data_IF_747063956652
#
_entry.id   IF_747063956652
#
_cell.length_a   1.000
_cell.length_b   1.000
_cell.length_c   1.000
_cell.angle_alpha   90.00
_cell.angle_beta   90.00
_cell.angle_gamma   90.00
#
_symmetry.space_group_name_H-M   'P 1'
#
loop_
_entity.id
_entity.type
_entity.pdbx_description
1 polymer ?
#
# COMPACT_ATOMS: atom_id res chain seq x y z
N UNK A 1 -24.78 4.63 -20.08
CA UNK A 1 -23.34 5.37 -20.07
C UNK A 1 -22.33 4.73 -19.31
N UNK A 2 -21.91 3.33 -19.33
CA UNK A 2 -20.71 3.07 -18.47
C UNK A 2 -19.67 4.02 -18.72
N UNK A 3 -19.03 3.90 -17.35
CA UNK A 3 -17.86 5.44 -16.98
C UNK A 3 -16.34 4.21 -17.85
N UNK A 4 -15.81 4.94 -18.34
CA UNK A 4 -14.59 4.59 -19.27
C UNK A 4 -13.50 4.94 -17.81
N UNK A 5 -12.96 3.71 -17.35
CA UNK A 5 -12.42 3.71 -16.57
C UNK A 5 -10.49 3.98 -17.29
N UNK A 6 -9.65 5.33 -16.49
CA UNK A 6 -8.81 5.79 -16.81
C UNK A 6 -8.50 7.50 -16.63
N UNK A 7 -8.55 7.42 -15.13
CA UNK A 7 -8.45 9.67 -14.90
C UNK A 7 -7.30 9.10 -14.48
N UNK A 8 -6.13 9.50 -15.03
CA UNK A 8 -4.74 9.95 -14.34
C UNK A 8 -4.84 10.94 -13.81
N UNK A 9 -4.43 10.74 -12.40
CA UNK A 9 -4.52 12.44 -11.71
C UNK A 9 -3.07 12.26 -11.75
N UNK A 10 -2.22 13.22 -12.35
CA UNK A 10 -0.97 13.88 -12.26
C UNK A 10 -0.68 15.08 -10.98
N UNK A 11 0.16 14.38 -9.85
CA UNK A 11 0.70 15.65 -8.64
C UNK A 11 1.88 15.36 -9.10
N UNK A 12 2.04 17.12 -8.64
CA UNK A 12 3.78 17.59 -8.41
C UNK A 12 3.54 17.55 -6.96
N UNK A 13 4.52 16.63 -6.59
CA UNK A 13 5.27 16.57 -5.11
C UNK A 13 6.28 16.99 -5.01
N UNK A 14 6.64 17.47 -4.12
CA UNK A 14 8.18 17.96 -4.04
C UNK A 14 9.42 18.45 -4.95
N UNK A 15 8.57 18.73 -6.43
CA UNK A 15 8.82 19.41 -7.47
C UNK A 15 9.36 18.12 -8.39
N UNK A 16 8.45 16.78 -8.19
CA UNK A 16 8.10 15.52 -8.45
C UNK A 16 7.07 15.74 -9.54
N UNK A 17 6.82 14.94 -11.00
CA UNK A 17 5.49 14.76 -11.24
C UNK A 17 5.31 13.34 -11.16
N UNK A 18 3.89 12.88 -10.32
CA UNK A 18 3.68 11.26 -10.83
C UNK A 18 2.53 11.62 -11.29
N UNK A 19 2.34 10.38 -12.28
CA UNK A 19 1.14 10.04 -12.74
C UNK A 19 0.69 8.95 -11.96
N UNK A 20 -0.20 9.23 -11.16
CA UNK A 20 -1.26 8.57 -9.97
C UNK A 20 -2.27 7.43 -10.98
N UNK A 21 -2.74 6.28 -10.99
CA UNK A 21 -3.95 5.96 -11.50
C UNK A 21 -4.64 5.64 -9.96
N UNK A 22 -5.89 5.74 -10.48
CA UNK A 22 -6.86 6.25 -9.87
C UNK A 22 -7.24 4.67 -8.70
N UNK A 23 -6.40 3.86 -9.31
CA UNK A 23 -6.14 2.17 -8.27
C UNK A 23 -5.22 2.35 -7.35
N UNK A 24 -4.21 3.29 -7.12
CA UNK A 24 -4.00 3.42 -6.95
C UNK A 24 -3.61 4.67 -5.10
N UNK A 25 -4.96 5.52 -5.80
CA UNK A 25 -5.04 6.27 -4.58
C UNK A 25 -6.47 6.07 -3.66
N UNK A 26 -6.26 6.80 -2.84
CA UNK A 26 -7.63 6.38 -1.46
C UNK A 26 -7.85 7.96 -0.50
N UNK A 27 -9.16 8.22 -1.06
CA UNK A 27 -9.80 9.41 -0.35
C UNK A 27 -10.14 9.45 0.72
N UNK A 28 -9.93 9.82 1.92
CA UNK A 28 -10.30 10.51 3.39
C UNK A 28 -10.95 11.83 2.99
N UNK A 29 -12.17 11.64 4.33
CA UNK A 29 -12.43 12.68 4.97
C UNK A 29 -12.55 13.09 6.34
N UNK A 30 -12.20 14.27 6.98
CA UNK A 30 -11.81 14.47 7.87
C UNK A 30 -13.19 15.42 8.60
N UNK A 31 -13.65 15.40 9.97
CA UNK A 31 -14.43 16.24 10.69
C UNK A 31 -14.39 16.94 10.64
N UNK A 32 -14.84 18.31 9.97
CA UNK A 32 -14.39 19.57 10.10
C UNK A 32 -14.44 19.87 8.51
N UNK A 33 -14.32 18.98 7.24
CA UNK A 33 -14.56 19.79 6.02
C UNK A 33 -13.29 19.62 5.27
N UNK A 34 -12.38 19.61 6.00
CA UNK A 34 -11.01 19.09 4.88
C UNK A 34 -11.01 17.75 4.29
N UNK A 35 -10.86 17.42 3.13
CA UNK A 35 -10.41 16.89 2.61
C UNK A 35 -9.12 15.97 2.14
N UNK A 36 -8.61 15.09 2.06
CA UNK A 36 -7.05 14.53 1.64
C UNK A 36 -7.54 13.19 0.75
N UNK A 37 -6.40 13.25 0.19
CA UNK A 37 -6.34 12.39 -0.74
C UNK A 37 -4.49 11.49 -0.44
N UNK A 38 -5.30 10.17 -0.59
CA UNK A 38 -4.02 9.44 0.10
C UNK A 38 -3.64 8.70 -1.78
N UNK A 39 -2.10 9.27 -1.98
CA UNK A 39 -2.03 9.23 -3.21
C UNK A 39 -1.37 7.99 -4.01
N UNK A 40 -0.66 7.61 -3.12
CA UNK A 40 0.28 5.87 -2.98
C UNK A 40 1.38 6.27 -2.50
N UNK A 41 1.92 4.43 -2.13
CA UNK A 41 2.60 4.46 -1.20
C UNK A 41 3.93 3.75 -2.44
N UNK A 42 5.45 4.96 -2.56
CA UNK A 42 5.71 4.32 -3.61
C UNK A 42 7.02 3.62 -3.06
N UNK A 43 7.34 2.47 -3.59
CA UNK A 43 8.46 1.85 -3.04
C UNK A 43 9.91 2.20 -3.17
N UNK A 44 10.66 2.58 -2.54
CA UNK A 44 11.57 2.56 -2.57
C UNK A 44 12.81 1.69 -3.26
N UNK A 45 13.70 1.54 -3.50
CA UNK A 45 14.60 0.78 -3.44
C UNK A 45 15.47 0.65 -1.45
N UNK A 46 15.20 -0.79 -1.55
CA UNK A 46 15.80 -1.43 -0.07
C UNK A 46 16.97 -0.52 -0.13
N UNK A 47 17.09 -0.25 1.15
CA UNK A 47 18.30 0.54 1.61
C UNK A 47 18.93 -0.70 2.63
N UNK A 48 20.53 -0.85 1.96
CA UNK A 48 21.67 -2.12 2.59
C UNK A 48 22.58 -1.12 2.97
N UNK A 49 23.17 -1.71 3.83
CA UNK A 49 24.49 -1.46 4.52
C UNK A 49 25.72 -1.77 3.92
N UNK A 50 26.58 -1.13 4.06
CA UNK A 50 27.96 -0.97 3.60
C UNK A 50 28.79 -2.51 2.95
N UNK A 51 27.86 -3.55 4.01
CA UNK A 51 28.50 -4.86 3.50
C UNK A 51 27.00 -5.61 2.66
N UNK A 52 26.26 -4.83 2.39
CA UNK A 52 24.98 -5.64 1.57
C UNK A 52 23.94 -6.19 2.53
N UNK A 53 24.13 -6.09 3.27
CA UNK A 53 22.35 -6.62 4.31
C UNK A 53 21.63 -5.47 4.31
N UNK A 54 20.55 -6.38 3.98
CA UNK A 54 19.55 -5.11 3.97
C UNK A 54 18.53 -4.56 5.19
N UNK A 55 18.95 -3.08 5.23
CA UNK A 55 18.46 -2.56 6.67
C UNK A 55 16.83 -2.20 7.16
N UNK A 56 16.61 -2.25 5.59
CA UNK A 56 15.02 -1.71 5.60
C UNK A 56 14.50 -1.25 4.09
N UNK A 57 13.05 -1.78 4.07
CA UNK A 57 12.68 -1.09 3.44
C UNK A 57 11.64 0.10 3.24
N UNK A 58 12.06 1.21 2.35
CA UNK A 58 11.39 2.29 2.81
C UNK A 58 10.17 2.73 1.33
N UNK A 59 9.44 3.55 1.92
CA UNK A 59 8.14 4.13 1.39
C UNK A 59 7.70 5.69 1.28
N UNK A 60 7.40 6.21 0.59
CA UNK A 60 6.96 7.61 -0.08
C UNK A 60 5.40 7.18 0.26
N UNK A 61 4.63 7.96 1.46
CA UNK A 61 3.27 8.58 1.73
C UNK A 61 2.91 9.90 1.00
N UNK A 62 2.36 9.90 -0.02
CA UNK A 62 1.45 11.35 -0.36
C UNK A 62 0.55 11.75 -0.45
N UNK A 63 0.72 12.27 0.51
CA UNK A 63 -0.76 13.34 1.34
C UNK A 63 -1.11 14.47 0.22
N UNK A 64 -2.37 14.61 -0.54
CA UNK A 64 -2.70 16.17 -0.80
C UNK A 64 -3.61 16.38 -0.10
N UNK A 65 -3.65 17.50 0.72
CA UNK A 65 -4.52 18.34 1.77
C UNK A 65 -5.29 19.61 1.15
N UNK A 66 -6.61 19.24 1.08
CA UNK A 66 -7.54 20.34 0.10
C UNK A 66 -8.07 21.05 1.28
N UNK A 67 -7.59 22.09 1.79
CA UNK A 67 -8.52 23.16 2.78
C UNK A 67 -8.47 24.58 1.76
N UNK A 68 -9.71 25.35 2.74
CA UNK A 68 -9.86 26.28 2.40
C UNK A 68 -8.96 27.66 2.15
N UNK A 69 -8.00 27.13 3.03
CA UNK A 69 -6.83 28.43 3.23
C UNK A 69 -5.42 27.78 2.58
N UNK A 70 -5.27 26.81 2.17
CA UNK A 70 -4.30 26.07 1.46
C UNK A 70 -4.16 24.67 1.08
N UNK A 71 -3.79 24.51 -0.67
CA UNK A 71 -3.88 23.11 -1.09
C UNK A 71 -2.13 22.85 -1.06
N UNK A 72 -1.94 21.55 -0.86
CA UNK A 72 -0.78 21.16 -0.94
C UNK A 72 -0.59 19.62 -0.59
N UNK A 73 0.70 19.36 -1.47
CA UNK A 73 1.25 18.02 -1.31
C UNK A 73 2.08 17.96 0.15
N UNK A 74 1.58 17.05 1.22
CA UNK A 74 2.71 16.47 2.16
C UNK A 74 3.36 15.12 1.77
N UNK A 75 5.11 14.97 1.56
CA UNK A 75 5.26 13.63 1.77
C UNK A 75 5.71 13.17 3.37
N UNK A 76 5.04 12.41 3.22
CA UNK A 76 5.97 11.34 4.72
C UNK A 76 6.87 10.38 4.72
N UNK A 77 7.94 9.55 4.58
CA UNK A 77 8.54 8.40 4.53
C UNK A 77 8.10 7.57 5.83
N UNK A 78 7.78 6.48 5.38
CA UNK A 78 7.73 5.23 6.13
C UNK A 78 8.95 4.44 6.05
N UNK A 79 9.13 3.52 7.10
CA UNK A 79 10.08 2.33 7.00
C UNK A 79 9.81 1.15 7.42
N UNK A 80 10.20 0.05 7.02
CA UNK A 80 9.48 -1.38 7.41
C UNK A 80 10.94 -2.03 7.48
N UNK A 81 11.36 -2.29 8.77
CA UNK A 81 12.51 -3.35 9.13
C UNK A 81 12.62 -4.51 7.79
N UNK A 82 11.92 -5.26 7.69
CA UNK A 82 11.17 -6.12 6.91
C UNK A 82 10.31 -7.31 6.68
N UNK A 83 10.25 -7.86 5.79
CA UNK A 83 8.73 -8.16 5.86
C UNK A 83 8.46 -9.94 6.59
N UNK A 84 7.45 -9.50 7.23
CA UNK A 84 7.39 -11.04 8.22
C UNK A 84 7.44 -12.18 7.31
N UNK A 85 6.70 -12.17 6.06
CA UNK A 85 6.20 -13.29 4.92
C UNK A 85 7.88 -13.78 4.42
N UNK A 86 8.64 -12.55 4.09
CA UNK A 86 10.14 -13.11 3.34
C UNK A 86 10.98 -13.92 4.72
N UNK A 87 10.74 -13.68 5.44
CA UNK A 87 11.77 -14.83 6.28
C UNK A 87 10.87 -16.09 6.31
N UNK A 88 10.18 -16.45 5.75
CA UNK A 88 9.67 -18.16 5.88
C UNK A 88 9.70 -18.31 4.21
N UNK A 89 9.73 -17.28 3.38
CA UNK A 89 10.25 -17.92 1.76
C UNK A 89 10.18 -16.54 1.34
N UNK A 90 11.83 -16.56 1.02
CA UNK A 90 12.41 -14.94 0.42
C UNK A 90 11.40 -14.65 -0.79
N UNK A 91 10.99 -13.26 -1.03
CA UNK A 91 11.12 -13.11 -2.67
C UNK A 91 12.20 -13.38 -3.26
N UNK A 92 12.02 -13.74 -4.51
CA UNK A 92 13.16 -14.09 -5.54
C UNK A 92 13.73 -13.14 -6.04
N UNK A 93 12.54 -11.58 -5.96
CA UNK A 93 13.32 -9.87 -6.61
C UNK A 93 12.41 -9.44 -5.32
N UNK A 94 13.42 -8.64 -5.06
CA UNK A 94 13.39 -7.86 -4.13
C UNK A 94 12.61 -6.03 -4.72
N UNK A 95 13.22 -5.71 -5.65
CA UNK A 95 12.71 -4.99 -6.79
C UNK A 95 11.41 -4.73 -7.23
N UNK A 96 10.76 -5.96 -7.74
CA UNK A 96 9.51 -6.04 -8.47
C UNK A 96 8.71 -5.94 -6.93
N UNK A 97 8.27 -4.45 -7.18
CA UNK A 97 6.78 -4.34 -7.53
C UNK A 97 5.46 -4.71 -6.60
N UNK A 98 5.87 -4.51 -4.97
CA UNK A 98 4.61 -3.70 -4.28
C UNK A 98 3.31 -3.25 -5.27
N UNK A 99 2.70 -4.11 -6.13
CA UNK A 99 1.62 -3.52 -6.84
C UNK A 99 0.75 -2.91 -5.34
N UNK A 100 0.89 -1.68 -4.39
CA UNK A 100 0.20 -1.58 -3.56
C UNK A 100 -1.12 -0.87 -3.85
N UNK A 101 -2.21 -1.61 -4.11
CA UNK A 101 -3.45 -1.52 -4.63
C UNK A 101 -4.36 -0.66 -2.89
N UNK A 102 -3.97 0.50 -2.57
CA UNK A 102 -4.98 1.23 -1.59
C UNK A 102 -6.33 0.53 -1.46
N UNK A 103 -6.38 -0.07 -0.75
CA UNK A 103 -7.79 -0.92 -0.04
C UNK A 103 -8.05 0.40 0.53
N UNK A 104 -9.65 1.06 0.18
CA UNK A 104 -10.08 1.82 0.97
C UNK A 104 -9.71 2.11 2.34
N UNK A 105 -9.86 3.49 2.64
CA UNK A 105 -9.58 3.31 4.24
C UNK A 105 -10.83 3.13 4.99
N UNK A 106 -10.33 2.42 6.40
CA UNK A 106 -11.25 1.86 7.14
C UNK A 106 -11.54 2.97 8.49
N UNK A 107 -12.54 3.03 8.73
CA UNK A 107 -13.10 3.89 10.43
C UNK A 107 -12.28 2.50 11.42
N UNK A 108 -11.43 3.45 12.13
CA UNK A 108 -10.67 2.96 12.95
C UNK A 108 -11.76 2.15 14.40
N UNK A 109 -11.34 1.54 15.36
CA UNK A 109 -12.05 1.54 16.51
C UNK A 109 -11.95 1.86 17.79
N UNK A 110 -10.80 3.21 17.73
CA UNK A 110 -10.86 4.01 18.71
C UNK A 110 -10.90 5.74 18.28
N UNK A 111 -11.55 6.07 18.36
CA UNK A 111 -11.88 7.51 18.21
C UNK A 111 -12.55 7.78 16.67
N UNK A 112 -13.47 7.37 16.18
CA UNK A 112 -14.13 8.25 14.75
C UNK A 112 -13.71 8.44 13.73
N UNK A 113 -12.42 8.56 13.39
CA UNK A 113 -11.49 8.76 12.50
C UNK A 113 -11.37 7.48 11.51
N UNK A 114 -11.59 7.61 9.77
CA UNK A 114 -11.11 7.01 9.05
C UNK A 114 -9.78 7.41 8.00
N UNK A 115 -8.65 6.71 9.17
CA UNK A 115 -7.33 7.24 8.58
C UNK A 115 -6.59 6.25 8.73
N UNK A 116 -7.27 4.70 8.99
CA UNK A 116 -6.25 3.60 8.59
C UNK A 116 -6.69 3.26 7.04
N UNK A 117 -4.99 3.25 5.89
CA UNK A 117 -4.75 2.88 4.75
C UNK A 117 -4.44 1.43 4.72
N UNK A 118 -5.14 0.69 3.76
CA UNK A 118 -4.17 -0.92 3.94
C UNK A 118 -3.73 -0.48 2.67
N UNK A 119 -2.53 -1.31 2.43
CA UNK A 119 -1.83 -1.34 0.95
C UNK A 119 -1.21 -3.26 0.76
N UNK A 120 -1.09 -3.55 -0.31
CA UNK A 120 -1.56 -4.69 -1.10
C UNK A 120 -0.63 -4.91 -1.63
N UNK A 121 0.48 -6.21 -1.01
CA UNK A 121 1.51 -7.06 -1.79
C UNK A 121 0.78 -8.25 -2.11
N UNK A 122 0.48 -9.08 -3.27
CA UNK A 122 -0.50 -10.41 -2.98
C UNK A 122 0.85 -11.47 -2.76
N UNK A 123 1.91 -11.12 -2.79
CA UNK A 123 3.15 -11.78 -2.90
C UNK A 123 3.31 -11.81 -1.50
N UNK A 124 3.75 -10.73 -0.66
CA UNK A 124 4.02 -10.53 1.00
C UNK A 124 2.58 -10.66 1.61
N UNK A 125 1.87 -9.66 1.61
CA UNK A 125 0.95 -9.00 3.20
C UNK A 125 0.39 -8.27 2.58
N UNK A 126 -0.32 -7.39 3.49
CA UNK A 126 -1.22 -6.44 3.54
C UNK A 126 -0.45 -5.30 4.77
N UNK A 127 -0.29 -3.91 4.14
CA UNK A 127 0.37 -2.77 5.04
C UNK A 127 -0.50 -2.07 5.78
N UNK A 128 -0.67 -2.17 6.90
CA UNK A 128 -1.87 -0.99 7.34
C UNK A 128 -1.12 0.61 7.77
N UNK A 129 -1.33 1.40 7.78
CA UNK A 129 -0.83 2.75 8.53
C UNK A 129 -1.94 3.62 8.03
N UNK A 130 -2.02 4.24 10.03
CA UNK A 130 -2.46 5.15 10.03
C UNK A 130 -2.03 6.83 9.59
N UNK A 131 -2.31 7.33 7.82
CA UNK A 131 -1.69 8.17 7.30
C UNK A 131 -2.03 9.73 7.87
N UNK A 132 -2.80 9.97 8.93
CA UNK A 132 -3.09 10.72 9.77
C UNK A 132 -2.55 11.19 10.58
N UNK A 133 -1.69 10.56 11.27
CA UNK A 133 -0.69 10.09 12.45
C UNK A 133 0.08 10.97 12.07
N UNK A 134 0.91 11.85 13.32
CA UNK A 134 2.03 12.45 13.27
C UNK A 134 3.60 11.92 12.44
N UNK A 135 3.30 10.81 12.95
CA UNK A 135 4.69 9.98 12.99
C UNK A 135 3.91 8.49 12.32
N UNK A 136 3.60 8.01 11.33
CA UNK A 136 2.47 6.94 10.76
C UNK A 136 3.20 5.87 10.88
N UNK A 137 3.06 4.68 10.88
CA UNK A 137 4.10 3.34 11.60
C UNK A 137 3.68 2.50 10.62
N UNK A 138 4.11 1.52 9.93
CA UNK A 138 3.39 0.56 8.96
C UNK A 138 3.45 -0.41 9.43
N UNK A 139 2.60 -1.13 9.44
CA UNK A 139 1.99 -2.61 10.62
C UNK A 139 1.91 -3.59 9.22
N UNK A 140 2.88 -4.84 9.53
CA UNK A 140 2.58 -5.58 8.20
C UNK A 140 1.89 -6.89 8.92
N UNK A 141 1.09 -7.30 8.26
CA UNK A 141 0.06 -8.38 7.93
C UNK A 141 0.46 -9.22 6.68
N UNK A 142 1.49 -10.44 7.24
CA UNK A 142 1.86 -11.36 6.24
C UNK A 142 0.61 -12.06 5.55
N UNK A 143 1.07 -12.46 4.59
CA UNK A 143 -0.34 -13.81 3.29
C UNK A 143 0.41 -14.80 4.11
N UNK A 144 -0.64 -15.72 3.85
CA UNK A 144 -0.02 -17.09 3.45
C UNK A 144 0.72 -17.40 2.44
N UNK A 145 2.02 -18.39 2.45
CA UNK A 145 3.03 -18.71 1.41
C UNK A 145 2.48 -19.38 0.48
N UNK A 146 2.85 -19.29 -0.54
CA UNK A 146 2.36 -19.65 -1.96
C UNK A 146 1.68 -21.50 -1.72
N UNK A 147 0.08 -21.75 -2.13
CA UNK A 147 0.36 -23.29 -2.15
C UNK A 147 1.03 -23.82 -3.36
N UNK A 148 1.66 -25.00 -3.01
CA UNK A 148 2.37 -25.80 -3.47
C UNK A 148 2.56 -25.78 -4.93
N UNK A 149 1.05 -26.01 -6.01
CA UNK A 149 1.22 -25.85 -6.90
C UNK A 149 1.61 -24.34 -7.44
N UNK A 150 1.82 -23.10 -6.66
CA UNK A 150 2.37 -22.18 -7.64
C UNK A 150 3.80 -21.51 -7.49
N UNK A 151 3.87 -22.23 -6.66
CA UNK A 151 5.42 -22.19 -6.34
C UNK A 151 6.26 -21.53 -7.42
N UNK A 152 5.76 -22.58 -9.01
CA UNK A 152 6.60 -21.99 -10.03
C UNK A 152 6.30 -20.79 -10.09
N UNK A 153 4.94 -20.26 -10.67
CA UNK A 153 4.54 -18.82 -10.65
C UNK A 153 4.99 -17.88 -9.75
N UNK A 154 5.33 -18.31 -8.58
CA UNK A 154 6.34 -17.20 -7.38
C UNK A 154 7.88 -17.44 -7.85
N UNK A 155 8.03 -18.33 -8.14
CA UNK A 155 9.93 -17.75 -8.82
C UNK A 155 9.80 -17.46 -9.94
N UNK A 156 8.96 -17.67 -10.83
CA UNK A 156 9.13 -17.12 -12.19
C UNK A 156 8.34 -15.34 -11.82
N UNK A 157 7.63 -15.35 -10.65
CA UNK A 157 7.02 -13.87 -10.78
C UNK A 157 6.22 -13.36 -11.52
N UNK A 158 5.06 -14.23 -12.01
CA UNK A 158 3.85 -14.44 -12.60
C UNK A 158 2.99 -13.27 -11.67
N UNK A 159 2.53 -12.71 -12.60
CA UNK A 159 1.07 -11.92 -11.80
C UNK A 159 0.22 -12.52 -10.82
N UNK A 160 0.54 -12.47 -9.54
CA UNK A 160 -0.29 -12.94 -8.63
C UNK A 160 -2.22 -12.68 -8.46
N UNK A 161 -2.08 -11.59 -9.30
CA UNK A 161 -3.77 -11.55 -9.44
C UNK A 161 -4.35 -12.49 -10.03
N UNK A 162 -4.10 -13.47 -10.88
CA UNK A 162 -4.46 -14.39 -11.09
C UNK A 162 -4.75 -15.31 -10.36
N UNK A 163 -4.70 -15.62 -9.54
CA UNK A 163 -4.92 -16.86 -8.49
C UNK A 163 -4.38 -16.30 -6.79
N UNK A 164 -3.92 -15.40 -6.98
CA UNK A 164 -4.03 -14.43 -5.47
C UNK A 164 -5.01 -13.65 -5.25
N UNK A 165 -6.08 -13.40 -4.55
CA UNK A 165 -6.39 -11.86 -3.91
C UNK A 165 -6.83 -11.38 -2.53
N UNK A 166 -6.81 -10.60 -1.95
CA UNK A 166 -7.23 -10.13 -0.62
C UNK A 166 -8.38 -8.84 -0.94
N UNK A 167 -9.26 -8.84 0.04
CA UNK A 167 -10.50 -7.88 -0.16
C UNK A 167 -10.11 -7.94 1.80
N UNK A 168 -10.14 -6.38 1.65
CA UNK A 168 -10.71 -5.57 3.33
C UNK A 168 -11.88 -5.68 3.46
N UNK A 169 -12.98 -5.89 4.44
CA UNK A 169 -14.19 -5.55 4.65
C UNK A 169 -14.43 -4.68 5.83
N UNK A 170 -14.52 -3.43 5.07
CA UNK A 170 -14.71 -2.28 6.02
C UNK A 170 -15.88 -2.40 6.93
N UNK A 171 -16.93 -2.53 6.62
CA UNK A 171 -18.13 -3.12 7.92
C UNK A 171 -18.07 -3.95 8.58
N UNK A 172 -16.92 -5.13 8.50
CA UNK A 172 -16.69 -6.57 9.34
C UNK A 172 -15.28 -7.06 9.94
N UNK A 173 -14.42 -5.52 9.90
CA UNK A 173 -13.24 -5.53 10.65
C UNK A 173 -12.45 -6.57 9.88
N UNK A 174 -12.57 -7.69 8.96
CA UNK A 174 -11.80 -8.45 8.37
C UNK A 174 -11.10 -8.53 7.49
N UNK A 175 -10.16 -9.21 7.13
CA UNK A 175 -9.17 -9.03 6.05
C UNK A 175 -9.66 -10.48 5.57
N UNK A 176 -10.06 -10.66 4.30
CA UNK A 176 -10.69 -11.85 3.50
C UNK A 176 -9.45 -12.35 2.61
N UNK A 177 -8.59 -13.18 2.38
CA UNK A 177 -7.20 -13.64 1.83
C UNK A 177 -8.35 -15.11 0.57
N UNK A 178 -7.64 -15.20 -0.73
CA UNK A 178 -7.97 -16.15 -1.33
C UNK A 178 -6.92 -16.94 -2.13
N UNK A 179 -6.60 -17.72 -2.10
CA UNK A 179 -5.70 -18.57 -3.11
C UNK A 179 -6.48 -19.45 -3.86
N UNK A 180 -6.33 -19.83 -5.60
CA UNK A 180 -6.20 -21.08 -6.41
C UNK A 180 -5.17 -21.69 -6.43
N UNK A 181 -5.14 -22.50 -6.49
CA UNK A 181 -3.98 -23.24 -6.58
C UNK A 181 -4.23 -23.90 -8.35
N UNK A 182 -3.49 -23.55 -9.33
CA UNK A 182 -3.67 -23.63 -10.80
C UNK A 182 -2.25 -24.18 -11.21
#
# INVERSE_FOLDING_TARGET
>A
MVPTPSERVHACVDGRLYSLHDTSTALLSRDGGAWYAVATVGLRPPVHAAGGELVSWEFDLHLYKSTSDSDGWITKRLSLKEFVRDKAIPHPDPSTGCTTRPARPSPSPVGGEASTVAFVDLWRGVFLVNVLDELPVLRDIPLPAPARGNWDNFLYQFDPSYFRNVTVSRNRHFIKYVEMEI
#
